data_IF_037561673283
#
_entry.id   IF_037561673283
#
_cell.length_a   1.000
_cell.length_b   1.000
_cell.length_c   1.000
_cell.angle_alpha   90.00
_cell.angle_beta   90.00
_cell.angle_gamma   90.00
#
_symmetry.space_group_name_H-M   'P 1'
#
loop_
_entity.id
_entity.type
_entity.pdbx_description
1 polymer ?
#
# COMPACT_ATOMS: atom_id res chain seq x y z
N UNK A 1 -21.55 -7.38 34.23
CA UNK A 1 -22.46 -6.52 33.27
C UNK A 1 -23.94 -7.22 32.84
N UNK A 2 -25.15 -6.83 33.42
CA UNK A 2 -26.57 -7.44 33.25
C UNK A 2 -27.39 -5.99 32.21
N UNK A 3 -27.45 -6.72 30.84
CA UNK A 3 -27.80 -5.49 30.32
C UNK A 3 -29.30 -5.66 30.12
N UNK A 4 -30.03 -4.26 30.64
CA UNK A 4 -31.42 -3.72 31.20
C UNK A 4 -32.35 -3.49 29.64
N UNK A 5 -33.64 -4.81 30.35
CA UNK A 5 -34.17 -4.49 29.22
C UNK A 5 -34.87 -3.38 28.83
N UNK A 6 -35.79 -2.52 27.74
CA UNK A 6 -36.36 -1.95 27.35
C UNK A 6 -37.54 -1.88 27.34
N UNK A 7 -38.36 -1.78 27.69
CA UNK A 7 -40.11 -1.84 27.97
C UNK A 7 -40.59 -0.38 27.20
N UNK A 8 -40.90 -0.93 25.74
CA UNK A 8 -41.78 0.29 25.15
C UNK A 8 -43.36 -0.21 24.75
N UNK A 9 -44.03 -0.16 25.41
CA UNK A 9 -45.07 -0.77 24.94
C UNK A 9 -45.92 0.00 23.84
N UNK A 10 -46.35 -0.81 23.25
CA UNK A 10 -47.24 -0.01 22.01
C UNK A 10 -48.80 -0.39 22.95
N UNK A 11 -49.24 1.49 22.72
CA UNK A 11 -50.20 1.95 23.17
C UNK A 11 -51.21 1.34 22.64
N UNK A 12 -51.39 1.92 21.15
CA UNK A 12 -52.26 1.69 19.97
C UNK A 12 -51.84 1.37 18.58
N UNK A 13 -52.75 0.57 17.75
CA UNK A 13 -52.65 0.21 16.61
C UNK A 13 -53.99 0.85 16.02
N UNK A 14 -53.64 1.99 15.56
CA UNK A 14 -54.90 2.21 14.29
C UNK A 14 -54.88 1.83 13.19
N UNK A 15 -55.80 0.81 12.40
CA UNK A 15 -56.31 0.35 11.24
C UNK A 15 -56.98 1.03 10.54
N UNK A 16 -55.47 1.28 9.79
CA UNK A 16 -56.04 2.31 8.29
C UNK A 16 -56.63 1.07 7.53
N UNK A 17 -57.96 0.85 7.14
CA UNK A 17 -58.58 0.34 6.04
C UNK A 17 -59.59 1.36 5.14
N UNK A 18 -58.15 1.90 3.78
CA UNK A 18 -59.43 2.97 3.18
C UNK A 18 -59.14 1.49 1.53
N UNK A 19 -59.86 1.41 1.50
CA UNK A 19 -59.90 0.40 0.15
C UNK A 19 -59.32 1.09 -1.43
N UNK A 20 -59.37 0.89 -2.25
CA UNK A 20 -59.74 0.51 -4.32
C UNK A 20 -59.23 1.93 -4.63
N UNK A 21 -57.39 1.52 -4.85
CA UNK A 21 -57.42 1.45 -6.23
C UNK A 21 -56.18 1.97 -6.17
N UNK A 22 -54.53 0.85 -5.89
CA UNK A 22 -53.46 1.22 -6.48
C UNK A 22 -52.52 -0.15 -6.69
N UNK A 23 -53.31 0.46 -8.29
CA UNK A 23 -52.35 -0.34 -9.76
C UNK A 23 -50.89 -0.86 -9.09
N UNK A 24 -50.97 -2.28 -9.09
CA UNK A 24 -49.32 -2.88 -8.31
C UNK A 24 -49.00 -2.60 -9.96
N UNK A 25 -47.68 -2.14 -10.40
CA UNK A 25 -46.78 -2.40 -11.56
C UNK A 25 -46.50 -3.59 -11.53
N UNK A 26 -46.90 -4.12 -12.98
CA UNK A 26 -46.01 -6.13 -12.93
C UNK A 26 -44.91 -6.21 -12.57
N UNK A 27 -44.39 -7.36 -11.89
CA UNK A 27 -43.81 -7.80 -11.55
C UNK A 27 -42.42 -7.76 -12.35
N UNK A 28 -41.73 -6.56 -12.29
CA UNK A 28 -39.75 -7.12 -13.05
C UNK A 28 -39.11 -6.71 -12.02
N UNK A 29 -38.55 -7.54 -11.88
CA UNK A 29 -37.09 -7.39 -10.62
C UNK A 29 -36.97 -8.89 -10.42
N UNK A 30 -36.31 -9.60 -10.82
CA UNK A 30 -35.47 -10.83 -11.06
C UNK A 30 -34.58 -10.22 -9.30
N UNK A 31 -34.46 -11.12 -8.02
CA UNK A 31 -33.52 -10.66 -6.68
C UNK A 31 -32.21 -11.21 -7.45
N UNK A 32 -31.70 -10.47 -7.38
CA UNK A 32 -30.17 -10.81 -7.86
C UNK A 32 -29.56 -12.12 -7.35
N UNK A 33 -29.43 -13.16 -7.56
CA UNK A 33 -29.12 -14.41 -6.92
C UNK A 33 -27.40 -14.38 -6.34
N UNK A 34 -27.44 -14.20 -5.25
CA UNK A 34 -26.16 -14.22 -4.87
C UNK A 34 -25.60 -16.15 -4.87
N UNK A 35 -24.90 -15.52 -6.14
CA UNK A 35 -24.34 -17.29 -7.12
C UNK A 35 -22.64 -16.86 -5.85
N UNK A 36 -22.01 -17.86 -5.29
CA UNK A 36 -20.70 -17.32 -4.72
C UNK A 36 -20.08 -17.89 -5.85
N UNK A 37 -19.16 -17.45 -6.25
CA UNK A 37 -18.10 -17.33 -6.98
C UNK A 37 -17.44 -18.20 -6.58
N UNK A 38 -17.25 -19.76 -7.37
CA UNK A 38 -16.56 -20.59 -7.28
C UNK A 38 -15.22 -19.88 -7.57
N UNK A 39 -14.49 -19.54 -6.94
CA UNK A 39 -13.14 -19.24 -6.62
C UNK A 39 -12.58 -20.84 -6.62
N UNK A 40 -12.05 -21.70 -7.61
CA UNK A 40 -11.41 -22.81 -7.33
C UNK A 40 -10.51 -23.35 -6.06
N UNK A 41 -11.24 -24.23 -5.21
CA UNK A 41 -10.23 -24.22 -3.74
C UNK A 41 -9.17 -24.20 -4.02
N UNK A 42 -8.48 -24.55 -5.03
CA UNK A 42 -6.57 -25.00 -5.66
C UNK A 42 -6.65 -23.66 -5.34
N UNK A 43 -7.20 -22.41 -5.85
CA UNK A 43 -6.05 -20.64 -5.54
C UNK A 43 -6.16 -20.55 -4.42
N UNK A 44 -6.88 -20.41 -3.65
CA UNK A 44 -7.27 -20.20 -2.06
C UNK A 44 -6.36 -20.94 -1.35
N UNK A 45 -5.85 -22.47 -1.42
CA UNK A 45 -4.88 -23.34 -1.16
C UNK A 45 -3.54 -23.63 -1.60
N UNK A 46 -3.74 -22.66 -2.81
CA UNK A 46 -1.92 -22.75 -3.42
C UNK A 46 -1.81 -21.52 -2.92
N UNK A 47 -1.19 -21.16 -1.47
CA UNK A 47 -0.46 -19.88 -0.85
C UNK A 47 0.81 -20.25 -1.28
N UNK A 48 1.16 -19.06 -2.03
CA UNK A 48 2.84 -19.52 -2.36
C UNK A 48 3.73 -19.06 -1.23
N UNK A 49 4.41 -20.21 -1.03
CA UNK A 49 5.83 -20.20 -0.59
C UNK A 49 6.65 -18.87 0.08
N UNK A 50 6.70 -19.17 0.87
CA UNK A 50 7.57 -17.72 1.51
C UNK A 50 8.70 -17.65 0.36
N UNK A 51 9.34 -18.54 -0.03
CA UNK A 51 10.64 -18.77 -1.20
C UNK A 51 10.02 -18.81 -2.84
N UNK A 52 8.83 -18.77 -3.10
CA UNK A 52 7.92 -18.37 -4.46
C UNK A 52 7.95 -16.96 -4.04
N UNK A 53 7.13 -16.51 -3.05
CA UNK A 53 7.01 -14.71 -2.95
C UNK A 53 8.58 -13.92 -2.91
N UNK A 54 9.68 -14.43 -2.33
CA UNK A 54 10.95 -13.76 -1.97
C UNK A 54 10.94 -13.00 -3.70
N UNK A 55 11.58 -13.33 -4.21
CA UNK A 55 11.67 -12.70 -5.86
C UNK A 55 10.65 -11.32 -5.86
N UNK A 56 9.45 -11.96 -5.72
CA UNK A 56 8.51 -10.67 -5.69
C UNK A 56 8.75 -9.53 -4.58
N UNK A 57 9.01 -9.62 -3.91
CA UNK A 57 9.11 -9.03 -2.19
C UNK A 57 10.28 -8.05 -1.85
N UNK A 58 11.28 -9.14 -2.93
CA UNK A 58 13.32 -7.85 -2.93
C UNK A 58 13.00 -7.64 -4.22
N UNK A 59 12.94 -8.10 -5.19
CA UNK A 59 12.97 -7.10 -6.88
C UNK A 59 11.75 -6.44 -6.82
N UNK A 60 12.41 -5.56 -7.27
CA UNK A 60 11.89 -3.98 -7.75
C UNK A 60 11.03 -4.82 -9.17
N UNK A 61 9.68 -4.88 -9.14
CA UNK A 61 9.23 -5.37 -10.72
C UNK A 61 9.74 -4.19 -11.69
N UNK A 62 10.56 -3.13 -11.65
CA UNK A 62 10.67 -2.29 -12.83
C UNK A 62 12.56 -1.87 -12.18
N UNK A 63 13.33 -2.21 -12.35
CA UNK A 63 14.34 -1.60 -12.28
C UNK A 63 15.06 -1.30 -13.71
N UNK A 64 15.23 0.01 -13.47
CA UNK A 64 15.81 0.48 -14.94
C UNK A 64 17.73 -0.19 -15.32
N UNK A 65 17.50 -0.78 -16.37
CA UNK A 65 18.82 -1.68 -16.38
C UNK A 65 20.15 -0.75 -16.67
N UNK A 66 20.04 0.94 -16.78
CA UNK A 66 20.95 1.65 -16.45
C UNK A 66 21.38 1.78 -15.08
N UNK A 67 20.91 1.31 -14.08
CA UNK A 67 21.14 1.58 -12.67
C UNK A 67 21.73 0.31 -11.94
N UNK A 68 22.06 -0.91 -13.13
CA UNK A 68 23.15 -2.03 -12.59
C UNK A 68 24.31 -1.49 -12.87
N UNK A 69 24.56 -0.18 -13.60
CA UNK A 69 25.96 0.12 -13.90
C UNK A 69 26.49 0.79 -12.69
N UNK A 70 27.90 0.31 -12.07
CA UNK A 70 27.85 1.20 -10.77
C UNK A 70 28.49 2.54 -10.99
N UNK A 71 28.77 2.93 -11.72
CA UNK A 71 28.89 4.48 -11.75
C UNK A 71 27.75 5.33 -12.46
N UNK A 72 26.73 4.75 -13.19
CA UNK A 72 25.21 5.30 -12.63
C UNK A 72 24.26 5.60 -11.93
N UNK A 73 24.67 4.25 -10.60
CA UNK A 73 23.82 4.06 -10.11
C UNK A 73 24.48 4.85 -8.83
N UNK A 74 26.04 5.00 -8.83
CA UNK A 74 26.26 6.12 -7.60
C UNK A 74 26.35 7.73 -7.99
N UNK A 75 26.26 8.58 -9.43
CA UNK A 75 26.06 9.48 -9.86
C UNK A 75 24.22 9.51 -9.80
N UNK A 76 23.35 8.56 -9.53
CA UNK A 76 22.02 8.58 -9.47
C UNK A 76 21.98 8.74 -8.14
N UNK A 77 22.43 8.04 -7.09
CA UNK A 77 22.21 8.54 -5.60
C UNK A 77 22.77 9.26 -5.28
N UNK A 78 23.56 10.42 -5.86
CA UNK A 78 24.04 11.64 -5.44
C UNK A 78 23.03 12.61 -5.94
N UNK A 79 21.91 12.46 -7.05
CA UNK A 79 21.22 13.73 -7.58
C UNK A 79 20.22 12.96 -6.57
N UNK A 80 19.86 12.19 -6.69
CA UNK A 80 18.35 11.69 -5.30
C UNK A 80 19.07 11.92 -4.02
N UNK A 81 19.97 12.57 -3.13
CA UNK A 81 19.84 13.25 -2.29
C UNK A 81 19.83 14.96 -2.12
N UNK A 82 20.44 15.37 -3.35
CA UNK A 82 20.43 16.27 -3.91
C UNK A 82 18.62 16.80 -4.09
N UNK A 83 18.40 16.19 -4.61
CA UNK A 83 16.65 16.24 -4.93
C UNK A 83 15.80 16.36 -3.65
N UNK A 84 16.07 15.62 -2.38
CA UNK A 84 15.53 15.03 -1.21
C UNK A 84 15.59 16.65 -0.62
N UNK A 85 17.17 16.79 -0.30
CA UNK A 85 17.68 18.02 -0.10
C UNK A 85 16.74 19.17 -0.65
N UNK A 86 17.18 19.52 -1.46
CA UNK A 86 16.71 20.67 -1.96
C UNK A 86 15.04 20.41 -1.86
N UNK A 87 14.00 19.61 -1.87
CA UNK A 87 12.76 19.14 -1.39
C UNK A 87 12.82 19.57 0.37
N UNK A 88 13.55 19.15 1.18
CA UNK A 88 13.56 19.17 2.12
C UNK A 88 13.27 21.03 2.51
N UNK A 89 14.13 21.51 2.05
CA UNK A 89 14.49 23.25 2.25
C UNK A 89 13.00 23.47 1.99
N UNK A 90 11.85 23.59 0.72
CA UNK A 90 10.77 23.95 0.30
C UNK A 90 9.34 23.67 1.23
N UNK A 91 9.76 22.39 1.85
CA UNK A 91 8.65 22.39 3.31
C UNK A 91 9.12 21.91 4.61
N UNK A 92 7.72 22.15 5.06
CA UNK A 92 7.57 22.70 6.62
C UNK A 92 7.02 21.88 7.57
N UNK A 93 7.51 21.87 9.02
CA UNK A 93 6.90 20.75 9.69
C UNK A 93 7.68 19.42 9.52
N UNK A 94 6.50 18.64 9.73
CA UNK A 94 7.25 17.12 10.02
C UNK A 94 7.54 16.73 8.86
N UNK A 95 7.04 16.76 7.44
CA UNK A 95 7.42 16.39 6.54
C UNK A 95 8.90 17.07 5.97
N UNK A 96 9.17 18.54 6.20
CA UNK A 96 10.61 18.54 6.13
C UNK A 96 11.13 17.78 7.10
N UNK A 97 11.34 17.41 8.24
CA UNK A 97 11.99 16.50 9.08
C UNK A 97 11.96 15.23 8.54
N UNK A 98 11.19 14.59 7.87
CA UNK A 98 10.98 13.29 7.12
C UNK A 98 12.20 13.35 6.27
N UNK A 99 12.22 14.09 5.61
CA UNK A 99 13.42 15.03 4.07
C UNK A 99 14.58 15.00 4.30
N UNK A 100 14.63 15.90 5.76
CA UNK A 100 15.69 16.24 5.38
C UNK A 100 16.56 14.99 6.43
N UNK A 101 15.74 13.99 7.52
CA UNK A 101 16.55 12.39 7.32
C UNK A 101 16.94 11.64 6.44
N UNK A 102 15.80 11.66 5.39
CA UNK A 102 16.04 10.79 4.25
C UNK A 102 16.94 11.34 3.63
N UNK A 103 17.75 12.80 3.23
CA UNK A 103 18.76 13.42 2.68
C UNK A 103 20.06 12.97 3.34
N UNK A 104 20.49 12.87 4.89
CA UNK A 104 21.34 12.32 5.67
C UNK A 104 21.24 10.94 5.45
N UNK A 105 20.44 10.38 5.78
CA UNK A 105 20.30 8.39 5.21
C UNK A 105 21.15 8.25 3.96
N UNK A 106 20.93 9.06 2.89
CA UNK A 106 21.18 9.13 1.56
C UNK A 106 22.71 9.42 1.42
N UNK A 107 23.12 10.47 2.26
CA UNK A 107 24.76 10.90 2.50
C UNK A 107 25.49 10.06 3.06
N UNK A 108 24.79 9.42 4.37
CA UNK A 108 25.69 8.77 4.81
C UNK A 108 25.69 7.16 4.42
N UNK A 109 25.05 6.69 3.28
CA UNK A 109 25.01 5.34 2.28
C UNK A 109 26.47 6.10 0.97
N UNK A 110 25.98 7.35 0.68
CA UNK A 110 27.21 7.44 -0.78
C UNK A 110 28.53 7.43 -0.06
N UNK A 111 28.87 8.43 1.30
CA UNK A 111 29.94 8.15 2.06
C UNK A 111 30.17 6.81 2.53
N UNK A 112 30.04 5.91 2.97
CA UNK A 112 30.05 4.42 2.93
C UNK A 112 30.58 3.71 1.47
N UNK A 113 29.79 3.86 0.66
CA UNK A 113 30.30 3.76 -0.83
C UNK A 113 31.57 4.09 -1.06
N UNK A 114 32.13 5.06 -1.00
CA UNK A 114 33.06 5.93 -1.17
C UNK A 114 34.48 5.12 -0.17
N UNK A 115 34.14 4.70 0.67
CA UNK A 115 35.05 4.60 1.81
C UNK A 115 35.22 3.20 1.16
N UNK A 116 34.06 2.41 1.10
CA UNK A 116 34.52 1.00 0.04
C UNK A 116 35.02 0.95 -1.01
N UNK A 117 34.51 1.74 -1.91
CA UNK A 117 35.59 2.20 -2.99
C UNK A 117 37.36 2.49 -2.97
N UNK A 118 37.53 3.46 -1.97
CA UNK A 118 38.55 4.14 -1.71
C UNK A 118 39.51 2.43 -0.89
N UNK A 119 38.81 1.41 0.02
CA UNK A 119 39.55 0.41 0.08
C UNK A 119 39.67 -0.73 -0.94
N UNK A 120 38.72 -0.74 -1.55
CA UNK A 120 38.78 -1.75 -2.72
C UNK A 120 40.09 -1.61 -3.87
N UNK A 121 40.39 -0.12 -4.11
CA UNK A 121 41.22 0.49 -4.79
C UNK A 121 42.90 0.33 -4.08
N UNK A 122 42.71 0.60 -3.07
CA UNK A 122 43.56 0.27 -1.93
C UNK A 122 44.11 -1.66 -2.13
N UNK A 123 43.52 -1.78 -1.99
CA UNK A 123 43.44 -3.75 -1.86
C UNK A 123 44.00 -3.96 -3.20
N UNK A 124 43.49 -3.66 -4.33
CA UNK A 124 43.82 -3.71 -5.64
C UNK A 124 45.55 -3.10 -5.92
N UNK A 125 45.73 -2.08 -5.23
CA UNK A 125 47.18 -1.65 -5.62
C UNK A 125 48.23 -1.71 -4.73
N UNK A 126 47.78 -2.82 -3.77
CA UNK A 126 48.77 -4.18 -3.08
C UNK A 126 49.38 -2.90 -1.94
#
# INVERSE_FOLDING_TARGET
MRIRSLEVGLETISRYQVGDDVHLPQDKGLRPVFLPVSQPLDDVLKRPSLDERLPALLQPEFLDPDLLEPAMLADIRLQAQELIAASAKRETGARKELLERAATCLADENSLDDEVRRSLAALLRG
#
